data_IF_622973316566
#
_entry.id   IF_622973316566
#
_cell.length_a   1.000
_cell.length_b   1.000
_cell.length_c   1.000
_cell.angle_alpha   90.00
_cell.angle_beta   90.00
_cell.angle_gamma   90.00
#
_symmetry.space_group_name_H-M   'P 1'
#
loop_
_entity.id
_entity.type
_entity.pdbx_description
1 polymer ?
#
# COMPACT_ATOMS: atom_id res chain seq x y z
N UNK A 1 -17.52 11.38 11.78
CA UNK A 1 -18.24 10.34 10.97
C UNK A 1 -18.47 9.08 11.12
N UNK A 2 -17.62 8.41 11.48
CA UNK A 2 -17.22 6.70 12.23
C UNK A 2 -18.12 6.63 13.20
N UNK A 3 -18.07 7.69 14.17
CA UNK A 3 -18.92 7.00 15.03
C UNK A 3 -20.78 7.02 14.91
N UNK A 4 -21.07 7.73 14.16
CA UNK A 4 -22.65 7.56 13.89
C UNK A 4 -22.82 6.55 12.53
N UNK A 5 -21.85 5.90 11.44
CA UNK A 5 -21.84 5.41 9.93
C UNK A 5 -20.87 4.44 10.05
N UNK A 6 -21.19 3.26 8.89
CA UNK A 6 -20.37 2.13 9.09
C UNK A 6 -19.71 2.32 7.95
N UNK A 7 -18.49 3.40 8.08
CA UNK A 7 -17.59 3.70 7.29
C UNK A 7 -16.26 3.42 7.55
N UNK A 8 -14.99 3.27 6.78
CA UNK A 8 -13.96 2.81 6.51
C UNK A 8 -13.17 4.01 6.09
N UNK A 9 -12.71 4.97 7.12
CA UNK A 9 -11.60 6.45 6.56
C UNK A 9 -10.33 5.55 7.05
N UNK A 10 -9.62 6.41 5.77
CA UNK A 10 -8.04 5.71 6.02
C UNK A 10 -7.22 7.08 5.88
N UNK A 11 -6.36 6.72 6.50
CA UNK A 11 -5.17 7.99 6.64
C UNK A 11 -3.98 7.34 6.07
N UNK A 12 -3.56 8.18 4.91
CA UNK A 12 -2.41 8.09 4.37
C UNK A 12 -0.99 8.59 4.87
N UNK A 13 -0.07 8.39 4.67
CA UNK A 13 1.44 9.17 4.99
C UNK A 13 1.27 9.57 3.95
N UNK A 14 1.70 11.62 4.08
CA UNK A 14 1.89 11.67 3.06
C UNK A 14 3.31 11.66 2.45
N UNK A 15 3.23 10.89 1.22
CA UNK A 15 4.76 10.92 0.71
C UNK A 15 5.34 11.58 -0.16
N UNK A 16 6.47 11.99 -0.01
CA UNK A 16 7.07 13.25 -0.97
C UNK A 16 7.57 12.61 -2.15
N UNK A 17 7.23 13.51 -3.17
CA UNK A 17 7.66 13.26 -4.72
C UNK A 17 8.48 14.36 -5.28
N UNK A 18 8.82 14.16 -6.41
CA UNK A 18 9.52 15.36 -7.14
C UNK A 18 8.37 16.51 -7.33
N UNK A 19 7.08 16.00 -7.70
CA UNK A 19 6.17 17.25 -7.44
C UNK A 19 5.80 18.41 -6.36
N UNK A 20 6.38 17.48 -5.22
CA UNK A 20 6.12 18.29 -3.75
C UNK A 20 7.37 18.85 -3.39
N UNK A 21 8.32 18.88 -3.97
CA UNK A 21 10.17 19.07 -3.28
C UNK A 21 10.81 18.23 -1.83
N UNK A 22 9.86 17.14 -2.09
CA UNK A 22 10.35 15.85 -1.02
C UNK A 22 9.95 16.49 0.46
N UNK A 23 8.71 17.67 0.48
CA UNK A 23 8.64 18.50 2.17
C UNK A 23 7.98 17.64 2.80
N UNK A 24 8.77 16.83 4.34
CA UNK A 24 8.08 15.81 5.02
C UNK A 24 7.19 16.50 5.81
N UNK A 25 7.46 18.40 6.06
CA UNK A 25 6.99 19.20 7.40
C UNK A 25 5.12 18.63 7.51
N UNK A 26 4.88 18.46 6.19
CA UNK A 26 3.28 18.13 6.03
C UNK A 26 2.94 16.90 6.62
N UNK A 27 4.07 16.19 6.78
CA UNK A 27 3.36 14.83 7.23
C UNK A 27 3.46 14.75 8.92
N UNK A 28 2.43 13.96 8.53
CA UNK A 28 1.95 13.35 10.01
C UNK A 28 1.99 12.30 10.21
N UNK A 29 3.54 11.71 10.97
CA UNK A 29 3.29 10.24 11.46
C UNK A 29 2.60 9.44 11.80
N UNK A 30 2.29 8.47 11.77
CA UNK A 30 1.45 7.12 12.42
C UNK A 30 1.01 6.85 13.41
N UNK A 31 2.49 7.09 14.11
CA UNK A 31 2.69 6.65 15.55
C UNK A 31 1.70 8.32 16.62
N UNK A 32 1.96 9.57 15.60
CA UNK A 32 1.59 11.17 16.50
C UNK A 32 -0.09 11.31 15.80
N UNK A 33 -0.20 10.23 14.42
CA UNK A 33 -1.80 10.34 14.52
C UNK A 33 -2.64 9.90 15.43
N UNK A 34 -1.79 8.06 15.89
CA UNK A 34 -2.34 7.37 16.91
C UNK A 34 -2.21 8.02 18.12
N UNK A 35 -1.56 8.61 18.32
CA UNK A 35 -1.05 9.47 20.17
C UNK A 35 -2.53 10.24 20.44
N UNK A 36 -2.07 11.00 19.20
CA UNK A 36 -3.36 12.11 19.35
C UNK A 36 -4.81 11.87 19.17
N UNK A 37 -5.36 10.58 18.99
CA UNK A 37 -6.41 9.97 18.60
C UNK A 37 -6.61 9.40 19.73
N UNK A 38 -6.18 8.96 20.61
CA UNK A 38 -5.84 8.26 21.93
C UNK A 38 -5.90 9.27 23.24
N UNK A 39 -5.40 10.26 22.79
CA UNK A 39 -5.62 11.65 23.86
C UNK A 39 -7.32 11.89 23.88
N UNK A 40 -8.18 11.50 23.08
CA UNK A 40 -9.47 11.92 22.89
C UNK A 40 -10.12 10.90 23.54
N UNK A 41 -9.72 9.21 22.46
CA UNK A 41 -9.96 8.11 22.85
C UNK A 41 -9.43 6.81 22.65
N UNK A 42 -9.28 6.83 24.70
CA UNK A 42 -8.45 5.79 25.26
C UNK A 42 -8.33 4.31 24.88
N UNK A 43 -9.60 4.09 24.63
CA UNK A 43 -10.11 2.55 24.33
C UNK A 43 -10.08 2.22 22.58
N UNK A 44 -9.10 3.44 21.82
CA UNK A 44 -8.87 2.89 20.82
C UNK A 44 -7.74 2.19 20.31
N UNK A 45 -7.89 1.10 19.79
CA UNK A 45 -7.47 -0.35 20.01
C UNK A 45 -7.20 -0.59 18.45
N UNK A 46 -6.17 -1.31 18.15
CA UNK A 46 -6.11 -2.27 16.82
C UNK A 46 -7.12 -3.23 16.89
N UNK A 47 -7.66 -3.74 15.54
CA UNK A 47 -8.21 -4.80 14.86
C UNK A 47 -7.49 -5.65 14.76
N UNK A 48 -7.96 -7.10 14.18
CA UNK A 48 -6.99 -8.11 13.51
C UNK A 48 -6.43 -7.45 12.21
N UNK A 49 -5.23 -7.67 12.03
CA UNK A 49 -4.85 -7.50 10.99
C UNK A 49 -4.02 -8.43 10.28
N UNK A 50 -4.79 -8.80 8.94
CA UNK A 50 -3.68 -9.92 7.85
C UNK A 50 -2.56 -9.45 7.98
N UNK A 51 -1.47 -10.40 7.62
CA UNK A 51 0.32 -10.33 7.07
C UNK A 51 0.35 -9.52 5.80
N UNK A 52 -0.58 -9.70 5.18
CA UNK A 52 -0.36 -8.73 4.17
C UNK A 52 -1.49 -7.08 3.42
N UNK A 53 -2.14 -6.56 4.99
CA UNK A 53 -2.94 -5.95 4.63
C UNK A 53 -2.45 -4.68 4.92
N UNK A 54 -2.24 -3.44 3.60
CA UNK A 54 -1.44 -2.74 3.71
C UNK A 54 -1.99 -1.39 4.41
N UNK A 55 -3.13 -1.26 4.95
CA UNK A 55 -3.98 -0.40 6.10
C UNK A 55 -4.07 -1.28 7.82
N UNK A 56 -3.64 -0.36 8.30
CA UNK A 56 -3.79 -0.90 10.14
C UNK A 56 -4.99 -0.18 10.34
N UNK A 57 -6.13 -1.45 10.56
CA UNK A 57 -7.30 -1.17 10.97
C UNK A 57 -7.06 -0.82 12.27
N UNK A 58 -7.84 0.28 13.05
CA UNK A 58 -8.31 0.43 14.50
C UNK A 58 -10.04 1.03 14.82
N UNK A 59 -10.38 0.78 15.58
CA UNK A 59 -11.56 0.89 16.17
C UNK A 59 -11.83 1.15 17.49
N UNK A 60 -12.74 2.22 17.46
CA UNK A 60 -13.10 3.31 18.85
C UNK A 60 -14.88 2.31 19.69
N UNK A 61 -14.49 1.34 20.56
CA UNK A 61 -15.35 1.31 21.07
C UNK A 61 -17.54 1.83 21.23
N UNK A 62 -17.90 1.20 20.68
CA UNK A 62 -18.74 2.21 20.44
C UNK A 62 -19.46 2.71 19.01
N UNK A 63 -18.56 2.85 18.65
CA UNK A 63 -18.38 3.68 17.07
C UNK A 63 -19.23 2.51 15.57
N UNK A 64 -19.70 2.71 14.89
CA UNK A 64 -19.93 1.74 13.87
C UNK A 64 -19.43 1.56 12.83
N UNK A 65 -18.31 2.87 12.19
CA UNK A 65 -16.88 2.38 11.58
C UNK A 65 -15.88 2.28 12.20
N UNK A 66 -14.80 2.32 11.38
CA UNK A 66 -13.33 2.09 11.84
C UNK A 66 -11.99 2.73 11.02
N UNK A 67 -10.96 3.31 11.40
CA UNK A 67 -9.85 4.15 11.10
C UNK A 67 -8.93 2.63 10.88
N UNK A 68 -8.25 3.13 9.13
CA UNK A 68 -7.34 2.57 8.91
C UNK A 68 -6.04 3.51 8.55
N UNK A 69 -4.41 3.38 9.08
CA UNK A 69 -3.87 4.06 8.92
C UNK A 69 -2.83 2.96 8.01
N UNK A 70 -2.50 4.07 6.51
CA UNK A 70 -0.84 3.74 5.99
C UNK A 70 -0.18 3.84 5.95
N UNK A 71 0.94 3.53 6.81
CA UNK A 71 2.03 4.03 7.18
C UNK A 71 3.10 4.02 6.16
N UNK A 72 2.65 4.52 4.96
CA UNK A 72 3.97 4.22 3.74
C UNK A 72 5.53 5.08 3.87
N UNK A 73 5.83 5.78 4.79
CA UNK A 73 7.07 6.21 5.32
C UNK A 73 7.31 5.72 6.20
N UNK A 74 6.89 5.81 7.63
CA UNK A 74 7.45 5.04 8.84
C UNK A 74 6.95 3.96 9.15
N UNK A 75 6.76 3.35 8.80
CA UNK A 75 6.29 1.56 9.29
C UNK A 75 5.87 0.86 7.67
N UNK A 76 6.62 1.03 6.95
CA UNK A 76 6.55 0.40 5.86
C UNK A 76 5.68 -0.91 5.84
N UNK A 77 4.95 -1.48 4.72
CA UNK A 77 4.33 -2.68 4.60
C UNK A 77 5.09 -3.76 3.21
N UNK A 78 6.24 -3.03 2.85
CA UNK A 78 6.69 -3.77 1.54
C UNK A 78 7.00 -5.14 1.51
N UNK A 79 7.41 -5.55 2.70
CA UNK A 79 7.88 -7.58 2.86
C UNK A 79 6.57 -8.26 2.97
N UNK A 80 5.18 -7.56 3.33
CA UNK A 80 3.75 -8.65 3.42
C UNK A 80 3.24 -8.26 1.97
N UNK A 81 4.01 -7.26 1.30
CA UNK A 81 2.69 -6.63 -0.07
C UNK A 81 2.91 -7.76 -1.12
N UNK A 82 1.72 -8.58 -1.56
CA UNK A 82 1.62 -9.34 -2.59
C UNK A 82 1.09 -8.57 -3.59
N UNK A 83 0.74 -7.90 -4.35
CA UNK A 83 0.65 -6.79 -5.22
C UNK A 83 1.22 -7.12 -6.27
N UNK A 84 0.51 -7.40 -7.58
CA UNK A 84 1.69 -7.07 -9.61
C UNK A 84 0.41 -6.15 -9.87
N UNK A 85 0.73 -4.96 -10.82
CA UNK A 85 -0.09 -4.11 -11.47
C UNK A 85 0.16 -4.46 -13.29
N UNK A 86 -0.83 -4.58 -13.85
CA UNK A 86 -0.89 -4.25 -15.18
C UNK A 86 -0.90 -2.74 -15.00
N UNK A 87 0.08 -2.37 -16.26
CA UNK A 87 -0.36 -0.79 -16.66
C UNK A 87 -1.48 -0.59 -17.91
N UNK A 88 -1.73 0.58 -18.41
CA UNK A 88 -2.54 0.84 -19.17
C UNK A 88 -2.47 0.41 -20.63
N UNK A 89 -0.89 0.42 -20.27
CA UNK A 89 -0.39 -0.17 -21.81
C UNK A 89 0.09 -1.68 -22.15
N UNK A 90 -0.46 -2.26 -21.05
CA UNK A 90 -0.15 -3.89 -21.05
C UNK A 90 0.86 -4.25 -20.87
N UNK A 91 2.18 -3.30 -19.75
CA UNK A 91 3.02 -4.16 -18.70
C UNK A 91 3.00 -3.98 -17.27
N UNK A 92 3.70 -5.12 -17.15
CA UNK A 92 3.81 -5.85 -15.63
C UNK A 92 4.70 -4.84 -14.83
N UNK A 93 4.24 -4.63 -13.51
CA UNK A 93 4.86 -3.97 -12.99
C UNK A 93 4.89 -4.92 -11.44
N UNK A 94 5.98 -4.76 -10.79
CA UNK A 94 5.66 -6.00 -9.25
C UNK A 94 5.94 -4.88 -8.33
N UNK A 95 6.15 -3.50 -8.46
CA UNK A 95 6.21 -2.26 -7.30
C UNK A 95 5.46 -1.27 -8.33
N UNK A 96 4.91 -0.51 -7.75
CA UNK A 96 3.86 0.49 -7.60
C UNK A 96 5.18 1.56 -8.17
N UNK A 97 6.32 1.72 -7.72
CA UNK A 97 7.31 3.20 -7.85
C UNK A 97 8.06 2.40 -8.44
N UNK A 98 8.54 1.09 -8.73
CA UNK A 98 9.37 0.17 -9.90
C UNK A 98 9.74 0.69 -11.03
N UNK A 99 11.04 1.26 -11.50
CA UNK A 99 11.02 1.58 -13.01
C UNK A 99 10.91 0.50 -13.70
N UNK A 100 11.18 -0.82 -13.27
CA UNK A 100 11.26 -1.89 -13.89
C UNK A 100 9.75 -2.30 -14.68
N UNK A 101 9.77 -2.63 -15.68
CA UNK A 101 8.18 -2.97 -16.15
C UNK A 101 8.63 -3.94 -17.18
N UNK A 102 7.56 -5.19 -17.87
CA UNK A 102 7.64 -6.32 -18.98
C UNK A 102 6.29 -6.39 -19.64
N UNK A 103 6.70 -5.86 -21.09
CA UNK A 103 5.23 -6.33 -21.65
C UNK A 103 4.65 -7.42 -22.04
N UNK A 104 3.84 -7.89 -21.10
CA UNK A 104 2.72 -8.68 -21.55
C UNK A 104 2.32 -8.74 -22.65
N UNK A 105 1.25 -7.41 -23.04
CA UNK A 105 1.15 -7.10 -24.24
C UNK A 105 2.22 -7.72 -25.59
N UNK A 106 2.99 -7.53 -25.45
CA UNK A 106 4.04 -7.62 -26.74
C UNK A 106 4.69 -8.99 -26.66
N UNK A 107 4.56 -10.07 -25.75
CA UNK A 107 4.64 -10.85 -25.83
C UNK A 107 3.40 -11.69 -26.19
N UNK A 108 2.21 -11.94 -25.55
CA UNK A 108 1.17 -12.37 -25.88
C UNK A 108 0.75 -11.69 -27.44
N UNK A 109 0.87 -10.90 -28.07
CA UNK A 109 0.29 -10.50 -29.63
C UNK A 109 1.85 -10.84 -30.10
N UNK A 110 2.54 -11.58 -29.80
CA UNK A 110 4.11 -12.33 -30.68
C UNK A 110 3.57 -13.70 -30.59
N UNK A 111 2.85 -14.45 -29.96
CA UNK A 111 2.07 -15.58 -29.82
C UNK A 111 2.60 -16.37 -28.77
N UNK A 112 3.39 -15.67 -27.46
CA UNK A 112 3.90 -17.04 -26.51
C UNK A 112 2.88 -17.68 -26.15
N UNK A 113 3.54 -18.82 -25.60
CA UNK A 113 3.03 -20.01 -25.13
C UNK A 113 2.52 -19.87 -23.37
N UNK A 114 1.29 -20.24 -22.75
CA UNK A 114 1.30 -20.03 -21.68
C UNK A 114 2.14 -20.28 -20.25
N UNK A 115 3.58 -21.11 -20.76
CA UNK A 115 4.09 -21.32 -20.07
C UNK A 115 5.24 -20.34 -20.51
N UNK A 116 5.50 -19.72 -21.24
CA UNK A 116 6.45 -18.41 -21.60
C UNK A 116 6.15 -17.46 -20.55
N UNK A 117 4.42 -17.08 -20.60
CA UNK A 117 3.59 -16.20 -19.74
C UNK A 117 4.19 -16.33 -18.45
N UNK A 118 3.84 -17.55 -18.09
CA UNK A 118 4.14 -18.39 -16.63
C UNK A 118 5.49 -17.92 -16.07
N UNK A 119 6.65 -18.47 -16.92
CA UNK A 119 8.07 -17.87 -16.85
C UNK A 119 8.67 -17.10 -16.55
N UNK A 120 7.64 -15.48 -17.55
CA UNK A 120 7.89 -13.88 -17.95
C UNK A 120 7.37 -13.79 -16.55
N UNK A 121 6.15 -13.80 -16.05
CA UNK A 121 5.20 -13.53 -14.71
C UNK A 121 6.63 -13.56 -13.29
N UNK A 122 6.82 -15.28 -13.54
CA UNK A 122 8.04 -16.03 -12.46
C UNK A 122 9.04 -15.07 -11.83
N UNK A 123 9.71 -14.97 -13.29
CA UNK A 123 11.10 -13.78 -13.47
C UNK A 123 11.10 -12.64 -12.80
N UNK A 124 9.94 -12.02 -13.29
CA UNK A 124 9.58 -10.42 -13.02
C UNK A 124 9.35 -9.98 -11.40
N UNK A 125 8.33 -11.42 -10.81
CA UNK A 125 7.95 -11.54 -9.78
C UNK A 125 9.28 -11.84 -8.54
N UNK A 126 10.13 -12.91 -8.56
CA UNK A 126 11.73 -12.96 -8.55
C UNK A 126 12.28 -11.39 -8.01
N UNK A 127 12.12 -10.62 -9.27
CA UNK A 127 13.06 -9.43 -8.79
C UNK A 127 12.54 -8.11 -8.81
N UNK A 128 11.28 -8.73 -7.83
CA UNK A 128 10.72 -7.87 -6.52
C UNK A 128 11.33 -7.64 -5.51
N UNK A 129 11.74 -6.19 -5.02
CA UNK A 129 12.50 -5.41 -4.01
C UNK A 129 12.25 -5.57 -2.64
N UNK A 130 12.71 -5.57 -1.61
CA UNK A 130 12.50 -5.83 -0.12
C UNK A 130 11.34 -4.84 -0.23
N UNK A 131 12.04 -3.22 -0.82
CA UNK A 131 11.14 -1.88 -0.25
C UNK A 131 11.55 -1.22 -1.45
N UNK A 132 10.53 -0.56 -2.04
CA UNK A 132 10.72 0.61 -2.98
C UNK A 132 12.37 1.44 -3.00
N UNK A 133 12.95 1.71 -3.41
CA UNK A 133 14.07 2.83 -3.59
C UNK A 133 13.64 4.42 -2.80
N UNK A 134 14.32 4.93 -1.85
CA UNK A 134 13.91 6.14 -1.44
C UNK A 134 15.42 7.03 -2.53
#
# INVERSE_FOLDING_TARGET
>A
MTRDRCVDIRFIEYMPFTGNRWDTSEMVPFREALATIRERYPDFTALDNGPNDTAKAFHVPGFRGQLGFISSMTEHFCGGCNRLRITADGNLKVCLFGNTEVSLRDALRSGCSEDDLRCLISAAVKRKKKQHAG
#
